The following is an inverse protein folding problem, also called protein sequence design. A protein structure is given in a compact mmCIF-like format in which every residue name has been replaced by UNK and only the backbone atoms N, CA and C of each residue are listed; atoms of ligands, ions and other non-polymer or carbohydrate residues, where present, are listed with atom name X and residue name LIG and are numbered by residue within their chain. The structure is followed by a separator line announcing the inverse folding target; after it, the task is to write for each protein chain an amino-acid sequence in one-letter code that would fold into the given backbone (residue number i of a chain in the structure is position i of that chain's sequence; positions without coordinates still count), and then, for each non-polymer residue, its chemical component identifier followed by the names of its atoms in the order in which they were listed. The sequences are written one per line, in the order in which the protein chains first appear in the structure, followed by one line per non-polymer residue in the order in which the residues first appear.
data_IF_427860906778
#
_entry.id   IF_427860906778
#
_cell.length_a   1.000
_cell.length_b   1.000
_cell.length_c   1.000
_cell.angle_alpha   90.00
_cell.angle_beta   90.00
_cell.angle_gamma   90.00
#
_symmetry.space_group_name_H-M   'P 1'
#
loop_
_entity.id
_entity.type
_entity.pdbx_description
1 polymer ?
#
# COMPACT_ATOMS: atom_id res chain seq x y z
N UNK A 1 26.34 -13.26 -0.11
CA UNK A 1 26.06 -11.36 0.32
C UNK A 1 24.74 -11.27 0.43
N UNK A 2 24.87 -9.70 0.91
CA UNK A 2 23.17 -9.17 1.67
C UNK A 2 22.53 -9.26 0.34
N UNK A 3 21.37 -10.12 0.55
CA UNK A 3 20.13 -9.95 -0.30
C UNK A 3 19.89 -8.05 -1.00
N UNK A 4 19.46 -7.97 -1.93
CA UNK A 4 18.86 -6.87 -2.33
C UNK A 4 17.54 -6.50 -1.75
N UNK A 5 17.31 -5.29 -1.22
CA UNK A 5 16.14 -5.50 -0.11
C UNK A 5 14.92 -4.32 -1.43
N UNK A 6 13.44 -4.45 -1.43
CA UNK A 6 12.34 -3.89 -2.47
C UNK A 6 11.65 -3.28 -0.75
N UNK A 7 11.91 -1.90 -0.91
CA UNK A 7 10.99 -1.18 0.16
C UNK A 7 9.40 -1.29 -0.69
N UNK A 8 8.39 -1.69 -0.04
CA UNK A 8 6.94 -1.56 0.20
C UNK A 8 6.14 -0.93 1.02
N UNK A 9 5.36 0.25 0.35
CA UNK A 9 4.44 0.77 1.16
C UNK A 9 3.35 1.23 0.76
N UNK A 10 2.44 2.12 1.30
CA UNK A 10 0.48 2.16 0.66
C UNK A 10 0.60 3.51 0.15
N UNK A 11 -0.25 3.99 -0.41
CA UNK A 11 -0.59 5.11 -1.00
C UNK A 11 -1.08 6.23 0.19
N UNK A 12 -0.88 5.94 1.75
CA UNK A 12 -1.19 7.27 2.69
C UNK A 12 0.13 7.84 2.75
N UNK A 13 1.36 7.17 2.27
CA UNK A 13 2.32 7.68 2.67
C UNK A 13 2.81 8.77 2.05
N UNK A 14 2.00 8.94 0.95
CA UNK A 14 2.26 10.58 -0.21
C UNK A 14 3.80 11.07 -0.19
N UNK A 15 4.93 9.97 -0.62
CA UNK A 15 6.21 10.05 -1.04
C UNK A 15 6.32 11.05 -2.73
N UNK A 16 6.89 11.43 -2.51
CA UNK A 16 7.24 12.39 -3.78
C UNK A 16 7.66 11.30 -4.90
N UNK A 17 7.00 11.22 -6.37
CA UNK A 17 7.57 10.37 -7.77
C UNK A 17 9.63 10.20 -7.55
N UNK A 18 9.85 11.30 -7.29
CA UNK A 18 11.20 11.02 -7.79
C UNK A 18 11.69 10.61 -6.51
N UNK A 19 11.67 10.58 -4.97
CA UNK A 19 11.59 9.16 -4.38
C UNK A 19 11.74 7.86 -4.44
N UNK A 20 10.51 7.99 -4.62
CA UNK A 20 9.87 6.37 -5.32
C UNK A 20 10.70 5.89 -6.34
N UNK A 21 11.55 6.29 -7.37
CA UNK A 21 12.26 6.29 -8.02
C UNK A 21 13.90 6.37 -7.66
N UNK A 22 14.24 6.74 -7.53
CA UNK A 22 15.57 6.82 -6.74
C UNK A 22 15.62 5.55 -5.49
N UNK A 23 15.23 5.63 -4.59
CA UNK A 23 14.71 4.17 -3.47
C UNK A 23 14.32 3.11 -4.19
N UNK A 24 13.92 3.25 -5.45
CA UNK A 24 13.20 1.80 -5.88
C UNK A 24 11.83 1.14 -4.81
N UNK A 25 11.29 2.53 -4.63
CA UNK A 25 10.08 2.43 -3.06
C UNK A 25 8.22 1.82 -4.13
N UNK A 26 7.82 0.69 -3.70
CA UNK A 26 6.83 0.68 -4.11
C UNK A 26 5.47 0.51 -3.28
N UNK A 27 4.31 1.40 -4.36
CA UNK A 27 3.34 2.12 -3.60
C UNK A 27 2.45 0.81 -3.96
N UNK A 28 1.64 0.56 -2.91
CA UNK A 28 0.13 -0.14 -3.07
C UNK A 28 -0.69 0.93 -3.10
N UNK A 29 -1.67 1.06 -3.87
CA UNK A 29 -3.06 2.12 -3.48
C UNK A 29 -3.62 1.26 -2.36
N UNK A 30 -4.40 2.10 -1.70
CA UNK A 30 -5.39 2.02 -1.18
C UNK A 30 -6.80 1.75 -1.51
N UNK A 31 -7.77 1.78 -1.16
CA UNK A 31 -8.87 2.34 -2.32
C UNK A 31 -10.13 3.39 -1.78
N UNK A 32 -10.32 4.05 -2.42
CA UNK A 32 -11.45 4.86 -2.33
C UNK A 32 -12.90 4.29 -2.84
N UNK A 33 -14.15 4.40 -1.76
CA UNK A 33 -15.13 4.18 -2.23
C UNK A 33 -16.19 4.82 -2.42
N UNK A 34 -16.97 4.83 -3.99
CA UNK A 34 -18.19 6.12 -4.13
C UNK A 34 -19.16 5.41 -4.29
N UNK A 35 -20.00 5.55 -3.33
CA UNK A 35 -21.64 4.50 -3.78
C UNK A 35 -21.34 3.27 -3.82
N UNK A 36 -21.30 2.12 -5.27
CA UNK A 36 -20.64 1.47 -5.54
C UNK A 36 -19.34 1.08 -6.16
N UNK A 37 -19.31 2.15 -6.51
CA UNK A 37 -17.66 2.15 -7.09
C UNK A 37 -16.60 2.03 -6.43
N UNK A 38 -15.62 1.51 -6.69
CA UNK A 38 -13.71 1.38 -5.98
C UNK A 38 -13.52 2.18 -6.99
N UNK A 39 -11.90 2.84 -7.09
CA UNK A 39 -11.29 3.73 -6.77
C UNK A 39 -9.82 3.34 -6.60
N UNK A 40 -8.74 3.31 -7.14
CA UNK A 40 -7.61 2.97 -6.57
C UNK A 40 -6.68 4.18 -5.89
N UNK A 41 -6.60 4.58 -4.91
CA UNK A 41 -6.14 5.82 -4.42
C UNK A 41 -4.72 6.34 -5.30
N UNK A 42 -4.58 7.61 -5.98
CA UNK A 42 -3.53 8.11 -7.09
C UNK A 42 -2.88 6.77 -8.02
N UNK A 43 -4.43 6.25 -8.44
CA UNK A 43 -4.08 5.27 -10.08
C UNK A 43 -5.27 5.70 -10.81
N UNK A 44 -6.46 5.42 -10.15
CA UNK A 44 -7.91 5.49 -10.48
C UNK A 44 -8.80 6.83 -10.17
N UNK A 45 -8.57 7.50 -9.36
CA UNK A 45 -8.83 8.73 -8.68
C UNK A 45 -7.45 9.41 -8.14
N UNK A 46 -7.39 10.49 -8.71
CA UNK A 46 -6.05 11.53 -8.35
C UNK A 46 -6.80 12.82 -6.85
N UNK A 47 -5.96 13.88 -5.96
CA UNK A 47 -6.35 14.09 -5.51
C UNK A 47 -7.82 15.36 -5.61
N UNK A 48 -7.27 16.11 -6.90
CA UNK A 48 -7.89 17.25 -7.26
C UNK A 48 -9.37 16.66 -7.94
N UNK A 49 -9.20 15.71 -8.08
CA UNK A 49 -10.50 15.23 -8.74
C UNK A 49 -11.48 14.64 -7.49
N UNK A 50 -10.87 13.93 -7.09
CA UNK A 50 -11.55 13.15 -5.49
C UNK A 50 -12.13 15.09 -4.83
N UNK A 51 -11.42 15.99 -4.93
CA UNK A 51 -11.96 17.01 -3.62
C UNK A 51 -13.11 17.67 -5.10
N UNK A 52 -12.69 17.80 -6.16
CA UNK A 52 -13.61 18.49 -6.96
C UNK A 52 -14.88 17.93 -6.90
N UNK A 53 -14.73 16.26 -6.55
CA UNK A 53 -15.95 15.56 -7.03
C UNK A 53 -16.68 15.59 -5.18
N UNK A 54 -15.74 15.16 -4.29
CA UNK A 54 -16.35 15.64 -2.69
C UNK A 54 -17.03 16.75 -2.65
N UNK A 55 -16.87 18.14 -3.11
CA UNK A 55 -17.68 19.15 -3.10
C UNK A 55 -18.62 19.46 -3.36
N UNK A 56 -19.31 18.59 -4.65
CA UNK A 56 -21.16 18.39 -5.16
C UNK A 56 -21.06 17.29 -5.44
N UNK A 57 -20.51 16.25 -4.35
CA UNK A 57 -21.49 14.82 -4.17
C UNK A 57 -22.78 15.43 -2.55
N UNK A 58 -23.71 14.09 -2.87
CA UNK A 58 -24.72 14.01 -2.23
C UNK A 58 -23.89 12.57 -1.06
N UNK A 59 -23.39 11.69 -1.82
CA UNK A 59 -22.80 10.41 -1.46
C UNK A 59 -21.50 10.64 -1.09
N UNK A 60 -20.95 10.73 0.41
CA UNK A 60 -20.04 10.54 0.94
C UNK A 60 -18.90 9.17 0.66
N UNK A 61 -17.76 9.34 0.33
CA UNK A 61 -16.82 8.12 0.09
C UNK A 61 -16.49 7.57 1.22
N UNK A 62 -16.07 6.73 1.43
CA UNK A 62 -15.43 5.72 2.09
C UNK A 62 -14.36 4.84 1.78
N UNK A 63 -13.33 4.63 2.79
CA UNK A 63 -12.16 4.00 2.49
C UNK A 63 -12.12 2.33 2.38
N UNK A 64 -11.25 1.74 2.13
CA UNK A 64 -10.84 0.28 2.21
C UNK A 64 -9.38 0.30 2.56
N UNK A 65 -8.79 -0.53 3.08
CA UNK A 65 -7.14 -1.13 3.39
C UNK A 65 -6.81 -1.61 1.86
N UNK A 66 -5.86 -1.53 1.66
CA UNK A 66 -5.10 -2.92 0.48
C UNK A 66 -5.39 -3.94 0.82
N UNK A 67 -6.26 -4.90 -0.09
CA UNK A 67 -6.64 -6.34 0.00
C UNK A 67 -5.20 -7.22 0.34
N UNK A 68 -5.37 -8.19 1.03
CA UNK A 68 -4.71 -9.44 1.16
C UNK A 68 -4.12 -9.90 -0.06
N UNK A 69 -4.53 -9.80 -1.07
CA UNK A 69 -4.45 -10.43 -2.58
C UNK A 69 -3.67 -9.31 -3.45
N UNK A 70 -4.05 -8.53 -3.36
CA UNK A 70 -2.85 -7.24 -4.12
C UNK A 70 -1.72 -7.17 -2.89
N UNK A 71 -1.50 -7.20 -1.76
CA UNK A 71 -0.26 -7.27 -1.25
C UNK A 71 0.31 -8.45 -1.10
N UNK A 72 -0.18 -10.05 -1.69
CA UNK A 72 0.29 -11.06 -2.06
C UNK A 72 0.88 -11.32 -3.11
N UNK A 73 0.26 -10.84 -4.38
CA UNK A 73 0.59 -10.48 -5.51
C UNK A 73 1.93 -9.79 -5.60
N UNK A 74 1.94 -8.30 -4.54
CA UNK A 74 3.12 -7.13 -4.78
C UNK A 74 4.41 -8.02 -4.06
N UNK A 75 4.60 -8.63 -2.84
CA UNK A 75 5.51 -9.21 -2.42
C UNK A 75 5.82 -10.62 -3.34
N UNK A 76 5.06 -11.51 -3.76
CA UNK A 76 5.41 -12.71 -4.63
C UNK A 76 6.01 -11.94 -5.86
N UNK A 77 5.99 -11.13 -6.52
CA UNK A 77 6.47 -11.10 -7.57
C UNK A 77 7.85 -9.91 -6.83
N UNK A 78 8.03 -9.41 -6.33
CA UNK A 78 9.63 -8.67 -5.31
C UNK A 78 10.36 -10.45 -5.13
N UNK A 79 9.74 -11.06 -4.48
CA UNK A 79 10.35 -11.96 -4.12
C UNK A 79 10.93 -13.11 -5.24
N UNK A 80 10.30 -13.12 -6.56
CA UNK A 80 10.69 -13.83 -7.86
C UNK A 80 11.51 -12.70 -8.26
N UNK A 81 11.49 -11.91 -8.46
CA UNK A 81 12.80 -10.59 -8.91
C UNK A 81 14.26 -11.00 -8.29
N UNK A 82 14.35 -11.86 -6.67
CA UNK A 82 15.51 -12.17 -6.21
C UNK A 82 15.16 -10.93 -4.56
N UNK A 83 14.27 -10.13 -4.74
CA UNK A 83 14.42 -8.79 -3.44
C UNK A 83 14.13 -9.42 -2.07
N UNK A 84 14.68 -9.60 -1.19
CA UNK A 84 14.19 -9.27 0.07
C UNK A 84 12.72 -8.01 0.31
N UNK A 85 11.76 -8.05 1.07
CA UNK A 85 10.96 -7.13 1.35
C UNK A 85 10.79 -6.55 2.65
N UNK A 86 10.59 -4.95 2.56
CA UNK A 86 10.84 -4.28 4.07
C UNK A 86 9.11 -3.84 3.53
N UNK A 87 8.16 -4.27 4.14
CA UNK A 87 6.68 -3.85 4.09
C UNK A 87 6.65 -2.37 5.22
N UNK A 88 6.18 -1.01 4.97
CA UNK A 88 5.91 -0.47 6.00
C UNK A 88 5.16 0.69 5.88
N UNK A 89 3.95 0.47 6.26
CA UNK A 89 2.73 0.74 6.32
C UNK A 89 1.86 1.83 7.19
N UNK A 90 0.82 1.97 6.99
CA UNK A 90 -0.10 3.40 7.84
C UNK A 90 -0.40 2.52 8.98
N UNK A 91 -0.37 3.16 9.57
CA UNK A 91 -0.87 2.90 11.64
C UNK A 91 -1.89 1.78 11.33
N UNK A 92 -1.39 1.31 12.16
CA UNK A 92 -2.81 -0.36 12.59
C UNK A 92 -3.83 0.56 13.33
N UNK A 93 -3.43 1.34 13.90
CA UNK A 93 -4.46 1.99 14.75
C UNK A 93 -5.70 2.42 13.75
N UNK A 94 -5.55 2.71 12.57
CA UNK A 94 -6.31 3.60 11.46
C UNK A 94 -6.58 3.00 10.47
N UNK A 95 -6.56 2.08 10.38
CA UNK A 95 -6.52 0.92 9.10
C UNK A 95 -5.86 -0.43 9.10
N UNK A 96 -6.38 -1.74 8.56
CA UNK A 96 -6.34 -3.24 8.46
C UNK A 96 -5.32 -3.57 7.72
N UNK A 97 -4.67 -2.64 6.84
CA UNK A 97 -3.45 -2.51 5.86
C UNK A 97 -2.46 -3.42 6.36
N UNK A 98 -2.43 -3.06 7.66
CA UNK A 98 -1.25 -4.06 8.08
C UNK A 98 -2.08 -5.59 8.70
N UNK A 99 -2.70 -5.71 8.78
CA UNK A 99 -3.12 -6.91 8.94
C UNK A 99 -3.59 -7.94 7.62
N UNK A 100 -3.86 -7.10 6.69
CA UNK A 100 -3.48 -7.71 5.23
C UNK A 100 -2.22 -7.96 4.59
N UNK A 101 -1.13 -7.00 5.21
CA UNK A 101 0.64 -7.36 5.07
C UNK A 101 0.62 -8.95 5.83
N UNK A 102 0.48 -9.18 6.52
CA UNK A 102 0.39 -10.40 7.86
C UNK A 102 -0.12 -11.76 6.35
N UNK A 103 -1.37 -11.64 6.32
CA UNK A 103 -2.25 -12.56 5.83
C UNK A 103 -1.57 -12.68 4.39
N UNK A 104 -0.42 -11.91 4.20
CA UNK A 104 -0.79 -12.03 2.85
C UNK A 104 1.05 -12.79 2.77
N UNK A 105 1.57 -12.42 3.66
CA UNK A 105 2.68 -13.08 3.88
C UNK A 105 2.65 -14.00 4.32
N UNK A 106 1.75 -14.95 4.97
CA UNK A 106 1.74 -15.87 5.42
C UNK A 106 0.93 -16.92 4.19
N UNK A 107 0.21 -16.21 3.61
CA UNK A 107 0.24 -17.37 2.08
C UNK A 107 1.50 -17.46 1.06
N UNK A 108 2.53 -17.16 2.11
CA UNK A 108 3.72 -17.19 0.79
C UNK A 108 4.93 -18.29 2.40
N UNK A 109 4.63 -19.67 2.22
CA UNK A 109 5.13 -20.08 3.50
C UNK A 109 7.04 -20.25 3.35
N UNK A 110 7.22 -20.55 2.26
CA UNK A 110 8.42 -20.68 1.98
C UNK A 110 8.95 -19.17 1.68
N UNK A 111 8.56 -18.15 2.01
CA UNK A 111 9.65 -16.70 1.82
C UNK A 111 9.29 -15.76 3.28
N UNK A 112 8.34 -16.48 4.35
CA UNK A 112 8.17 -16.00 5.24
C UNK A 112 9.28 -14.55 6.13
N UNK A 113 10.63 -15.30 6.42
CA UNK A 113 11.56 -14.95 6.37
C UNK A 113 12.43 -13.71 5.53
N UNK A 114 12.20 -13.74 4.76
CA UNK A 114 12.38 -12.62 3.68
C UNK A 114 11.47 -11.26 3.24
N UNK A 115 10.38 -11.40 4.38
CA UNK A 115 8.80 -10.20 4.59
C UNK A 115 9.19 -9.64 5.62
N UNK A 116 9.61 -8.78 5.97
CA UNK A 116 9.41 -7.91 7.24
C UNK A 116 8.77 -6.61 7.04
N UNK A 117 7.98 -6.66 7.92
CA UNK A 117 6.46 -5.94 8.02
C UNK A 117 6.59 -5.20 9.09
N UNK A 118 6.28 -3.40 8.88
CA UNK A 118 6.30 -2.52 9.98
C UNK A 118 5.36 -1.87 9.68
N UNK A 119 4.72 -1.81 10.85
CA UNK A 119 3.59 -0.96 11.56
C UNK A 119 4.17 0.41 11.95
N UNK A 120 3.84 1.17 10.56
CA UNK A 120 4.64 2.92 11.11
C UNK A 120 4.22 3.74 12.15
N UNK A 121 3.10 3.32 12.54
CA UNK A 121 2.31 4.15 13.70
C UNK A 121 1.98 5.85 13.30
N UNK A 122 2.29 6.22 11.77
CA UNK A 122 2.01 7.10 11.23
C UNK A 122 1.43 7.13 9.72
N UNK A 123 0.75 8.17 9.21
CA UNK A 123 0.59 8.33 7.77
C UNK A 123 0.38 9.51 7.40
N UNK A 124 0.60 9.83 6.25
CA UNK A 124 1.53 11.06 5.57
C UNK A 124 2.27 11.24 5.68
N UNK A 125 3.17 12.26 4.96
CA UNK A 125 4.46 12.43 5.46
C UNK A 125 4.46 13.26 6.96
N UNK A 126 5.15 12.39 7.87
CA UNK A 126 5.46 13.04 8.67
C UNK A 126 6.38 14.33 9.12
#
# INVERSE_FOLDING_TARGET
MPNKVAVVTDSTAYLPEEHLKQYNISVIPLSVVWGEQGYLDGVDILPDEFYKRLANSKIMPTTSQVTPAAMHNKFQSLLEQGYDVLGIFLSSKISGTIQSAIQARDMLPNAKDKIAIVDSLWTTMA
#
